data_IF_280585628764
#
_entry.id   IF_280585628764
#
_cell.length_a   1.000
_cell.length_b   1.000
_cell.length_c   1.000
_cell.angle_alpha   90.00
_cell.angle_beta   90.00
_cell.angle_gamma   90.00
#
_symmetry.space_group_name_H-M   'P 1'
#
loop_
_entity.id
_entity.type
_entity.pdbx_description
1 polymer ?
#
# COMPACT_ATOMS: atom_id res chain seq x y z
N UNK A 1 17.09 8.27 -28.55
CA UNK A 1 16.22 7.24 -27.80
C UNK A 1 17.08 7.01 -26.37
N UNK A 2 18.19 6.50 -26.07
CA UNK A 2 18.63 6.31 -25.13
C UNK A 2 19.07 6.68 -24.15
N UNK A 3 18.84 8.00 -24.43
CA UNK A 3 19.41 9.32 -23.31
C UNK A 3 18.01 9.92 -23.08
N UNK A 4 17.09 9.49 -23.46
CA UNK A 4 15.06 9.64 -22.58
C UNK A 4 14.86 8.16 -21.68
N UNK A 5 14.73 7.44 -22.09
CA UNK A 5 15.33 5.80 -21.22
C UNK A 5 15.36 6.58 -19.90
N UNK A 6 16.96 6.56 -19.81
CA UNK A 6 18.18 6.54 -19.09
C UNK A 6 17.61 7.86 -17.52
N UNK A 7 17.15 8.56 -18.30
CA UNK A 7 16.17 10.08 -17.44
C UNK A 7 14.99 9.56 -16.69
N UNK A 8 13.97 9.18 -17.43
CA UNK A 8 13.30 8.14 -16.49
C UNK A 8 13.47 7.44 -15.95
N UNK A 9 14.84 6.52 -16.29
CA UNK A 9 14.95 5.29 -14.93
C UNK A 9 15.50 6.39 -13.70
N UNK A 10 15.96 6.92 -13.78
CA UNK A 10 16.66 7.75 -12.91
C UNK A 10 15.74 8.30 -12.09
N UNK A 11 14.40 8.96 -12.21
CA UNK A 11 13.13 9.47 -11.90
C UNK A 11 13.08 8.52 -11.13
N UNK A 12 12.55 7.47 -11.55
CA UNK A 12 11.71 6.52 -10.84
C UNK A 12 12.79 5.61 -9.81
N UNK A 13 13.83 5.56 -9.58
CA UNK A 13 14.87 5.13 -8.89
C UNK A 13 15.05 6.49 -7.52
N UNK A 14 15.32 7.70 -7.99
CA UNK A 14 14.93 8.61 -6.96
C UNK A 14 13.58 8.13 -6.31
N UNK A 15 12.23 8.12 -6.74
CA UNK A 15 10.91 7.99 -6.59
C UNK A 15 11.24 6.48 -5.71
N UNK A 16 11.57 5.93 -6.02
CA UNK A 16 11.80 4.46 -5.59
C UNK A 16 12.45 4.68 -3.80
N UNK A 17 13.42 5.17 -3.87
CA UNK A 17 14.38 5.62 -2.82
C UNK A 17 13.62 6.42 -1.81
N UNK A 18 12.87 7.36 -2.30
CA UNK A 18 12.46 8.46 -1.58
C UNK A 18 10.65 7.35 -0.46
N UNK A 19 10.43 6.65 -1.18
CA UNK A 19 9.24 5.83 -0.59
C UNK A 19 9.76 4.74 0.40
N UNK A 20 11.03 4.13 0.24
CA UNK A 20 11.62 3.47 0.82
C UNK A 20 11.94 4.43 2.09
N UNK A 21 12.66 4.98 2.25
CA UNK A 21 12.87 6.05 3.96
C UNK A 21 11.82 6.18 4.03
N UNK A 22 10.42 6.81 3.41
CA UNK A 22 9.51 7.62 4.25
C UNK A 22 8.33 6.59 4.72
N UNK A 23 7.87 5.40 3.95
CA UNK A 23 7.16 4.27 4.19
C UNK A 23 7.41 4.30 5.86
N UNK A 24 9.05 3.45 6.00
CA UNK A 24 9.30 3.01 7.16
C UNK A 24 9.20 4.22 8.65
N UNK A 25 9.55 5.59 7.74
CA UNK A 25 9.55 6.41 9.45
C UNK A 25 7.96 6.31 9.41
N UNK A 26 7.32 6.74 9.06
CA UNK A 26 5.55 6.48 8.98
C UNK A 26 5.57 5.37 9.78
N UNK A 27 5.62 3.66 9.43
CA UNK A 27 5.37 2.69 10.48
C UNK A 27 6.17 2.88 11.83
N UNK A 28 7.34 2.97 11.75
CA UNK A 28 8.21 2.87 12.88
C UNK A 28 7.64 3.93 13.88
N UNK A 29 7.38 5.28 13.43
CA UNK A 29 6.65 6.64 13.95
C UNK A 29 5.32 5.95 14.93
N UNK A 30 5.02 4.71 14.68
CA UNK A 30 3.94 4.43 15.59
C UNK A 30 4.18 3.43 16.63
N UNK A 31 5.44 2.77 16.69
CA UNK A 31 6.03 2.18 17.43
C UNK A 31 6.99 2.53 18.41
N UNK A 32 7.06 3.98 18.79
CA UNK A 32 8.06 4.53 19.77
C UNK A 32 6.89 4.28 21.33
N UNK A 33 7.50 3.13 21.00
CA UNK A 33 7.10 2.27 23.07
C UNK A 33 8.72 3.47 23.62
N UNK A 34 7.91 4.32 24.24
CA UNK A 34 9.33 4.80 25.11
C UNK A 34 9.73 3.87 26.49
N UNK A 35 10.90 3.12 25.68
CA UNK A 35 11.41 1.84 26.54
C UNK A 35 11.84 2.37 28.12
N UNK A 36 11.82 3.70 28.33
CA UNK A 36 12.61 4.32 29.39
C UNK A 36 11.12 4.61 30.39
N UNK A 37 10.48 4.36 29.70
CA UNK A 37 8.93 4.10 30.92
C UNK A 37 8.82 2.66 31.04
N UNK A 38 9.56 1.86 30.76
CA UNK A 38 8.80 0.52 30.85
C UNK A 38 9.84 0.20 32.65
N UNK A 39 8.88 0.55 33.37
CA UNK A 39 9.42 -0.16 34.90
C UNK A 39 9.19 -1.49 35.25
N UNK A 40 10.33 -2.16 35.19
CA UNK A 40 10.02 -3.89 35.40
C UNK A 40 9.36 -4.39 36.47
N UNK A 41 9.05 -3.62 37.61
CA UNK A 41 7.99 -4.39 39.05
C UNK A 41 7.11 -3.42 39.18
N UNK A 42 5.97 -3.28 38.38
CA UNK A 42 4.80 -2.34 39.04
C UNK A 42 3.73 -3.57 39.27
N UNK A 43 4.10 -3.49 40.67
CA UNK A 43 2.04 -4.76 40.73
C UNK A 43 1.20 -4.37 40.06
N UNK A 44 0.48 -5.15 39.62
CA UNK A 44 -0.86 -4.90 38.98
C UNK A 44 -1.93 -4.61 39.56
N UNK A 45 -2.30 -3.24 39.75
CA UNK A 45 -3.17 -2.28 40.38
C UNK A 45 -4.65 -2.73 39.55
N UNK A 46 -5.04 -3.92 39.53
CA UNK A 46 -6.36 -4.01 39.07
C UNK A 46 -7.27 -2.61 39.73
N UNK A 47 -7.59 -1.68 39.00
CA UNK A 47 -8.36 -0.81 38.93
C UNK A 47 -10.00 -1.66 39.30
N UNK A 48 -10.34 -1.25 40.54
CA UNK A 48 -11.68 -1.74 41.24
C UNK A 48 -12.54 -0.58 41.25
N UNK A 49 -13.63 -0.58 40.74
CA UNK A 49 -14.21 0.80 40.95
C UNK A 49 -15.15 0.49 42.13
N UNK A 50 -15.73 1.89 42.95
CA UNK A 50 -16.46 1.81 43.94
C UNK A 50 -17.36 0.78 44.74
N UNK A 51 -17.66 -0.42 43.58
CA UNK A 51 -18.85 -1.11 43.95
C UNK A 51 -18.05 -3.18 43.85
N UNK A 52 -16.92 -2.67 43.72
CA UNK A 52 -16.30 -3.94 43.77
C UNK A 52 -15.93 -4.55 42.19
N UNK A 53 -16.27 -3.95 41.39
CA UNK A 53 -15.85 -4.78 40.38
C UNK A 53 -14.78 -4.40 39.37
N UNK A 54 -14.02 -5.50 39.43
CA UNK A 54 -12.81 -5.21 38.61
C UNK A 54 -12.95 -4.68 37.33
N UNK A 55 -12.47 -3.17 36.88
CA UNK A 55 -12.45 -2.59 35.76
C UNK A 55 -11.39 -3.41 34.49
N UNK A 56 -11.81 -4.87 33.85
CA UNK A 56 -11.32 -4.91 32.88
C UNK A 56 -10.13 -4.14 31.82
N UNK A 57 -9.12 -3.50 32.30
CA UNK A 57 -8.18 -2.72 31.67
C UNK A 57 -7.96 -3.62 30.44
N UNK A 58 -8.69 -2.87 29.51
CA UNK A 58 -8.62 -3.41 28.17
C UNK A 58 -7.32 -3.02 27.67
N UNK A 59 -6.01 -3.48 27.71
CA UNK A 59 -4.79 -3.24 27.76
C UNK A 59 -4.32 -3.30 26.27
N UNK A 60 -3.36 -3.23 25.91
CA UNK A 60 -2.45 -2.77 24.50
C UNK A 60 -3.05 -3.31 23.18
N UNK A 61 -3.35 -4.75 23.62
CA UNK A 61 -3.28 -5.66 22.62
C UNK A 61 -4.61 -5.39 22.01
N UNK A 62 -5.71 -4.75 22.27
CA UNK A 62 -6.75 -4.21 21.41
C UNK A 62 -6.67 -3.28 20.90
N UNK A 63 -5.50 -2.45 21.17
CA UNK A 63 -4.95 -0.80 20.16
C UNK A 63 -4.31 -1.67 19.23
N UNK A 64 -3.58 -2.59 19.39
CA UNK A 64 -2.57 -3.73 17.96
C UNK A 64 -3.79 -3.85 16.76
N UNK A 65 -4.58 -4.99 17.69
CA UNK A 65 -5.80 -5.39 16.83
C UNK A 65 -6.07 -4.29 15.27
N UNK A 66 -7.03 -3.23 15.96
CA UNK A 66 -7.59 -1.88 15.37
C UNK A 66 -6.12 -1.63 14.29
N UNK A 67 -5.13 -1.35 15.03
CA UNK A 67 -4.04 -0.87 13.87
C UNK A 67 -3.77 -1.43 12.93
N UNK A 68 -3.88 -3.10 13.07
CA UNK A 68 -3.53 -3.73 11.69
C UNK A 68 -4.44 -4.49 11.13
N UNK A 69 -6.02 -4.01 11.50
CA UNK A 69 -6.89 -4.46 10.86
C UNK A 69 -7.25 -2.81 10.23
N UNK A 70 -6.79 -1.33 10.38
CA UNK A 70 -6.73 -0.68 9.50
C UNK A 70 -5.70 -0.29 8.47
N UNK A 71 -4.71 -1.30 8.79
CA UNK A 71 -3.39 -1.13 7.82
C UNK A 71 -3.60 -2.33 6.67
N UNK A 72 -4.55 -3.73 7.19
CA UNK A 72 -4.79 -4.34 6.16
C UNK A 72 -5.68 -3.89 5.25
N UNK A 73 -6.95 -3.30 5.81
CA UNK A 73 -8.04 -2.66 4.96
C UNK A 73 -6.96 -1.74 3.66
N UNK A 74 -6.35 -0.65 4.31
CA UNK A 74 -5.33 0.09 3.20
C UNK A 74 -4.88 -0.24 2.23
N UNK A 75 -4.00 -1.12 2.44
CA UNK A 75 -3.64 -2.30 1.62
C UNK A 75 -4.56 -3.24 0.50
N UNK A 76 -5.68 -3.45 0.59
CA UNK A 76 -6.54 -4.20 0.08
C UNK A 76 -7.49 -2.81 -1.13
N UNK A 77 -7.75 -1.43 -0.78
CA UNK A 77 -8.12 -0.54 -1.49
C UNK A 77 -6.64 -0.41 -2.24
N UNK A 78 -5.33 -0.46 -1.76
CA UNK A 78 -4.21 0.00 -2.64
C UNK A 78 -4.35 -0.80 -3.42
N UNK A 79 -4.32 -2.10 -3.46
CA UNK A 79 -4.04 -2.96 -4.11
C UNK A 79 -5.50 -3.11 -5.27
N UNK A 80 -6.14 -2.96 -5.11
CA UNK A 80 -7.48 -2.46 -5.60
C UNK A 80 -7.54 -1.99 -7.05
N UNK A 81 -6.70 -0.66 -6.47
CA UNK A 81 -6.48 0.62 -7.27
C UNK A 81 -5.88 0.62 -8.28
N UNK A 82 -4.61 -0.64 -7.84
CA UNK A 82 -3.41 -1.11 -8.33
C UNK A 82 -4.16 -1.67 -10.10
N UNK A 83 -4.34 -2.66 -9.41
CA UNK A 83 -5.04 -3.22 -10.71
C UNK A 83 -6.23 -3.24 -11.50
N UNK A 84 -6.61 -1.70 -11.46
CA UNK A 84 -7.49 -1.14 -12.32
C UNK A 84 -7.25 -1.36 -13.73
N UNK A 85 -6.34 -0.83 -14.15
CA UNK A 85 -5.90 -0.87 -15.48
C UNK A 85 -5.69 -2.49 -16.47
N UNK A 86 -5.42 -3.43 -15.35
CA UNK A 86 -5.68 -4.93 -15.62
C UNK A 86 -6.92 -5.62 -15.89
N UNK A 87 -7.71 -5.15 -15.02
CA UNK A 87 -9.30 -5.50 -15.04
C UNK A 87 -9.99 -4.61 -16.10
N UNK A 88 -10.36 -3.36 -16.81
CA UNK A 88 -10.44 -3.00 -17.77
C UNK A 88 -9.53 -3.72 -19.18
N UNK A 89 -8.66 -4.10 -19.50
CA UNK A 89 -7.98 -4.57 -20.38
C UNK A 89 -8.82 -6.28 -20.16
N UNK A 90 -9.31 -6.80 -19.33
CA UNK A 90 -9.34 -8.04 -19.24
C UNK A 90 -11.14 -8.38 -19.40
N UNK A 91 -11.60 -7.18 -19.08
CA UNK A 91 -13.40 -7.15 -19.24
C UNK A 91 -13.10 -6.60 -20.69
N UNK A 92 -12.25 -6.09 -21.16
CA UNK A 92 -13.00 -5.21 -22.80
C UNK A 92 -11.98 -6.54 -23.68
N UNK A 93 -12.03 -7.98 -23.11
CA UNK A 93 -11.55 -8.57 -24.07
C UNK A 93 -9.95 -8.14 -25.00
N UNK A 94 -9.34 -7.74 -24.31
CA UNK A 94 -8.27 -6.37 -25.71
C UNK A 94 -7.68 -7.39 -26.25
N UNK A 95 -7.06 -7.36 -27.26
CA UNK A 95 -5.89 -8.15 -28.17
C UNK A 95 -4.63 -8.18 -27.36
N UNK A 96 -4.46 -6.79 -26.74
CA UNK A 96 -2.87 -6.92 -26.19
C UNK A 96 -3.37 -7.20 -24.73
N UNK A 97 -4.17 -7.25 -24.14
CA UNK A 97 -3.82 -7.58 -22.72
C UNK A 97 -2.98 -8.10 -22.26
N UNK A 98 -2.34 -8.97 -22.69
CA UNK A 98 -1.05 -9.46 -21.85
C UNK A 98 0.28 -8.26 -21.69
N UNK A 99 -0.14 -7.32 -23.03
CA UNK A 99 0.63 -6.48 -22.80
C UNK A 99 1.05 -5.46 -21.52
N UNK A 100 -0.21 -5.02 -21.61
CA UNK A 100 -1.31 -4.05 -20.29
C UNK A 100 -0.89 -4.83 -18.85
N UNK A 101 -0.98 -6.12 -18.62
CA UNK A 101 -0.62 -6.58 -17.66
C UNK A 101 0.70 -7.06 -17.08
N UNK A 102 1.95 -7.24 -18.39
CA UNK A 102 3.17 -6.67 -18.37
C UNK A 102 3.72 -5.85 -17.95
N UNK A 103 3.27 -4.61 -18.58
CA UNK A 103 3.60 -3.15 -18.35
C UNK A 103 2.88 -2.96 -17.03
N UNK A 104 1.55 -3.31 -16.70
CA UNK A 104 1.19 -3.04 -15.01
C UNK A 104 1.77 -3.74 -14.17
N UNK A 105 2.83 -4.76 -14.13
CA UNK A 105 3.54 -5.82 -13.21
C UNK A 105 5.08 -4.67 -13.47
N UNK A 106 5.31 -4.47 -14.03
CA UNK A 106 6.60 -4.05 -14.56
C UNK A 106 7.01 -2.44 -14.02
N UNK A 107 6.13 -1.72 -14.39
CA UNK A 107 6.06 0.05 -14.47
C UNK A 107 4.90 0.35 -13.87
N UNK A 108 3.73 -0.42 -12.98
CA UNK A 108 2.82 0.31 -12.54
C UNK A 108 3.07 0.95 -11.20
N UNK A 109 4.35 0.01 -10.73
CA UNK A 109 4.94 1.00 -9.35
C UNK A 109 5.24 2.18 -10.20
N UNK A 110 5.31 3.00 -10.85
CA UNK A 110 5.63 4.34 -11.30
C UNK A 110 4.41 5.18 -12.05
N UNK A 111 3.60 5.65 -11.36
CA UNK A 111 2.86 6.38 -11.54
C UNK A 111 2.36 6.81 -12.70
N UNK A 112 3.73 7.20 -14.10
CA UNK A 112 3.39 7.09 -15.38
C UNK A 112 3.09 5.95 -16.23
N UNK A 113 3.68 4.92 -15.61
CA UNK A 113 3.87 3.29 -16.22
C UNK A 113 2.50 3.25 -16.20
N UNK A 114 1.61 3.10 -14.83
CA UNK A 114 0.45 3.12 -14.58
C UNK A 114 -0.61 4.17 -15.05
N UNK A 115 -0.36 5.28 -15.74
CA UNK A 115 -1.29 6.17 -16.59
C UNK A 115 -1.04 5.76 -17.90
N UNK A 116 -0.17 5.49 -18.15
CA UNK A 116 -0.21 4.37 -19.65
C UNK A 116 -0.89 3.08 -20.08
N UNK A 117 -0.40 2.28 -19.00
CA UNK A 117 -1.25 1.58 -19.09
C UNK A 117 -2.92 1.81 -19.12
N UNK A 118 -3.70 2.69 -18.18
CA UNK A 118 -4.80 3.08 -18.01
C UNK A 118 -5.37 3.34 -19.67
N UNK A 119 -5.05 4.61 -19.75
CA UNK A 119 -4.71 4.91 -21.40
C UNK A 119 -4.53 3.65 -22.11
N UNK A 120 -4.00 2.87 -22.27
CA UNK A 120 -3.77 1.73 -23.44
C UNK A 120 -5.00 1.01 -23.13
N UNK A 121 -5.31 0.73 -21.81
CA UNK A 121 -6.43 -0.57 -21.46
C UNK A 121 -7.86 0.17 -22.48
N UNK A 122 -8.00 1.85 -22.36
CA UNK A 122 -9.06 2.19 -23.45
C UNK A 122 -8.65 2.37 -24.95
N UNK A 123 -7.77 2.36 -24.97
CA UNK A 123 -7.28 2.30 -27.39
C UNK A 123 -7.64 1.13 -27.44
N UNK A 124 -8.77 0.73 -28.15
CA UNK A 124 -8.62 -0.24 -28.46
C UNK A 124 -8.57 -0.42 -30.54
N UNK A 125 -7.47 -1.19 -30.89
CA UNK A 125 -7.31 -1.17 -31.84
C UNK A 125 -8.57 -1.83 -33.17
N UNK A 126 -9.63 -0.91 -33.49
CA UNK A 126 -10.49 -2.22 -34.27
C UNK A 126 -9.87 -2.22 -35.55
N UNK A 127 -9.66 -3.59 -35.67
CA UNK A 127 -9.14 -3.84 -37.22
C UNK A 127 -10.63 -3.93 -38.03
N UNK A 128 -10.59 -2.70 -38.40
CA UNK A 128 -11.31 -2.46 -40.14
C UNK A 128 -10.77 -3.44 -41.04
N UNK A 129 -11.64 -4.89 -40.79
CA UNK A 129 -11.27 -5.63 -41.77
C UNK A 129 -11.95 -4.85 -43.16
N UNK A 130 -10.94 -4.55 -44.01
CA UNK A 130 -11.45 -4.63 -45.32
C UNK A 130 -11.51 -5.74 -46.16
#
# INVERSE_FOLDING_TARGET
>A
MKKQITKSLIIVMIFTILTLIFVPKIAYGYTSVNLEDYKPNMPSSSLTNSNGNVIENKGPIISMKSKVISFVFILIITALIYFIPTIIALVRHHSYKLYIIGINIILGWTLIGWIVCLIWSFIDKRIIKE
#
